data_IF_033664254652
#
_entry.id   IF_033664254652
#
_cell.length_a   1.000
_cell.length_b   1.000
_cell.length_c   1.000
_cell.angle_alpha   90.00
_cell.angle_beta   90.00
_cell.angle_gamma   90.00
#
_symmetry.space_group_name_H-M   'P 1'
#
loop_
_entity.id
_entity.type
_entity.pdbx_description
1 polymer ?
#
# COMPACT_ATOMS: atom_id res chain seq x y z
N UNK A 1 -11.96 17.81 11.09
CA UNK A 1 -10.08 17.22 11.19
C UNK A 1 -10.05 15.84 11.29
N UNK A 2 -9.71 15.45 10.33
CA UNK A 2 -9.31 13.73 10.03
C UNK A 2 -8.53 12.79 10.72
N UNK A 3 -8.57 11.64 10.76
CA UNK A 3 -7.98 11.14 11.53
C UNK A 3 -7.49 9.78 10.70
N UNK A 4 -6.39 9.92 10.49
CA UNK A 4 -6.03 8.89 9.48
C UNK A 4 -4.94 7.61 10.57
N UNK A 5 -5.41 6.39 10.12
CA UNK A 5 -4.87 5.24 11.27
C UNK A 5 -3.97 4.42 10.45
N UNK A 6 -2.82 4.08 10.40
CA UNK A 6 -1.82 3.19 10.43
C UNK A 6 -2.02 2.17 11.28
N UNK A 7 -2.06 0.50 10.42
CA UNK A 7 -2.61 -0.29 11.49
C UNK A 7 -1.57 -1.33 11.61
N UNK A 8 -0.09 -0.58 12.17
CA UNK A 8 1.00 -0.85 11.87
C UNK A 8 1.12 -1.95 13.25
N UNK A 9 0.86 -3.45 12.75
CA UNK A 9 0.71 -4.74 13.82
C UNK A 9 1.72 -5.70 13.01
N UNK A 10 1.85 -5.65 12.03
CA UNK A 10 2.80 -6.88 10.98
C UNK A 10 2.47 -7.00 9.70
N UNK A 11 3.42 -8.04 9.31
CA UNK A 11 3.62 -8.40 8.21
C UNK A 11 3.68 -10.27 7.40
N UNK A 12 3.60 -10.16 6.43
CA UNK A 12 4.00 -11.73 6.11
C UNK A 12 3.72 -12.92 6.88
N UNK A 13 2.37 -12.51 7.54
CA UNK A 13 1.37 -13.56 8.41
C UNK A 13 2.33 -13.37 9.96
N UNK A 14 3.04 -12.77 10.36
CA UNK A 14 3.16 -12.47 11.85
C UNK A 14 2.83 -11.40 12.18
N UNK A 15 2.73 -11.14 13.41
CA UNK A 15 3.00 -10.12 14.35
C UNK A 15 3.97 -9.55 14.80
N UNK A 16 4.11 -7.93 14.84
CA UNK A 16 5.19 -7.30 15.57
C UNK A 16 4.95 -6.96 16.76
N UNK A 17 3.52 -6.44 16.88
CA UNK A 17 3.36 -6.36 18.19
C UNK A 17 2.73 -7.68 19.25
N UNK A 18 2.61 -7.28 20.28
CA UNK A 18 1.71 -8.08 21.42
C UNK A 18 0.55 -8.18 20.75
N UNK A 19 -0.07 -9.60 20.82
CA UNK A 19 -1.43 -10.07 20.31
C UNK A 19 -2.78 -8.90 21.07
N UNK A 20 -2.25 -8.72 22.43
CA UNK A 20 -3.26 -8.09 22.70
C UNK A 20 -3.94 -6.26 22.23
N UNK A 21 -3.05 -6.21 21.49
CA UNK A 21 -3.12 -5.10 20.32
C UNK A 21 -4.00 -4.35 19.39
N UNK A 22 -4.31 -6.13 18.75
CA UNK A 22 -5.24 -5.99 17.61
C UNK A 22 -6.85 -5.91 17.76
N UNK A 23 -7.09 -6.22 19.80
CA UNK A 23 -8.49 -5.72 20.06
C UNK A 23 -8.70 -4.14 20.30
N UNK A 24 -7.36 -3.69 21.06
CA UNK A 24 -7.20 -2.26 20.71
C UNK A 24 -7.41 -1.13 19.38
N UNK A 25 -6.48 -1.84 18.31
CA UNK A 25 -6.68 -1.62 16.95
C UNK A 25 -8.24 -1.35 16.84
N UNK A 26 -9.38 -2.22 16.76
CA UNK A 26 -10.85 -2.42 16.72
C UNK A 26 -11.37 -1.23 17.49
N UNK A 27 -10.86 -0.77 18.67
CA UNK A 27 -11.59 0.07 19.06
C UNK A 27 -11.21 2.21 18.48
N UNK A 28 -9.40 1.58 17.97
CA UNK A 28 -9.20 2.89 17.34
C UNK A 28 -9.66 3.57 16.13
N UNK A 29 -10.19 2.05 15.67
CA UNK A 29 -10.92 2.11 14.42
C UNK A 29 -12.56 2.85 14.12
N UNK A 30 -13.24 2.59 15.23
CA UNK A 30 -14.02 3.08 15.50
C UNK A 30 -14.50 4.97 15.61
N UNK A 31 -13.00 5.07 15.80
CA UNK A 31 -13.06 6.63 15.67
C UNK A 31 -12.20 7.30 13.80
N UNK A 32 -11.47 6.44 13.24
CA UNK A 32 -10.33 6.64 12.41
C UNK A 32 -11.49 6.93 11.24
N UNK A 33 -11.40 8.02 10.09
CA UNK A 33 -11.93 8.19 8.93
C UNK A 33 -11.02 7.54 7.70
N UNK A 34 -9.66 7.77 8.47
CA UNK A 34 -9.17 6.93 7.33
C UNK A 34 -8.04 5.41 7.83
N UNK A 35 -8.05 4.59 7.27
CA UNK A 35 -6.96 3.31 7.69
C UNK A 35 -6.21 3.02 6.30
N UNK A 36 -5.20 2.39 6.79
CA UNK A 36 -4.06 2.12 5.73
C UNK A 36 -2.96 1.07 5.68
N UNK A 37 -4.36 -0.49 6.22
CA UNK A 37 -3.48 -1.25 6.27
C UNK A 37 -3.01 -2.08 5.62
N UNK A 38 -1.80 -2.99 5.68
CA UNK A 38 -1.39 -4.00 4.58
C UNK A 38 -2.40 -4.96 4.43
N UNK A 39 -2.32 -6.37 3.56
CA UNK A 39 -3.35 -7.64 3.53
C UNK A 39 -3.72 -8.02 5.13
N UNK A 40 -1.99 -8.30 5.68
CA UNK A 40 -2.04 -9.15 6.86
C UNK A 40 -3.02 -8.06 7.92
N UNK A 41 -2.98 -7.02 8.03
CA UNK A 41 -3.51 -6.37 8.88
C UNK A 41 -4.84 -6.44 8.54
N UNK A 42 -5.37 -6.22 7.34
CA UNK A 42 -6.60 -6.09 7.02
C UNK A 42 -7.36 -7.46 7.17
N UNK A 43 -6.92 -8.84 6.93
CA UNK A 43 -7.02 -9.49 7.17
C UNK A 43 -7.22 -9.85 8.95
N UNK A 44 -6.86 -9.78 9.44
CA UNK A 44 -6.78 -9.63 11.27
C UNK A 44 -7.87 -9.06 11.83
N UNK A 45 -7.69 -7.87 11.29
CA UNK A 45 -9.18 -7.02 11.41
C UNK A 45 -10.49 -7.14 11.19
N UNK A 46 -10.53 -7.74 9.84
CA UNK A 46 -11.75 -8.37 9.63
C UNK A 46 -12.34 -9.34 9.93
N UNK A 47 -11.30 -10.52 10.38
CA UNK A 47 -11.33 -11.68 10.66
C UNK A 47 -11.70 -12.70 9.48
N UNK A 48 -11.14 -11.94 8.62
CA UNK A 48 -11.04 -12.52 6.97
C UNK A 48 -10.34 -13.00 5.94
N UNK A 49 -9.88 -13.99 5.31
CA UNK A 49 -8.61 -14.20 4.12
C UNK A 49 -9.13 -13.36 2.85
N UNK A 50 -7.79 -13.18 2.18
CA UNK A 50 -8.20 -12.00 0.73
C UNK A 50 -7.29 -13.21 0.05
N UNK A 51 -8.03 -14.08 -0.65
CA UNK A 51 -7.41 -14.81 -1.20
C UNK A 51 -8.05 -14.32 -3.13
N UNK A 52 -9.03 -13.70 -3.25
CA UNK A 52 -9.25 -12.99 -4.65
C UNK A 52 -9.96 -11.59 -4.20
N UNK A 53 -9.98 -10.68 -5.31
CA UNK A 53 -10.74 -9.65 -5.62
C UNK A 53 -11.92 -9.83 -4.56
N UNK A 54 -12.97 -10.11 -4.87
CA UNK A 54 -13.91 -10.52 -4.23
C UNK A 54 -13.86 -10.28 -2.57
N UNK A 55 -13.05 -11.28 -2.40
CA UNK A 55 -12.85 -11.34 -1.07
C UNK A 55 -12.07 -10.04 -0.35
N UNK A 56 -11.11 -9.28 -1.23
CA UNK A 56 -10.68 -7.71 -0.77
C UNK A 56 -11.79 -6.66 -0.72
N UNK A 57 -13.33 -7.02 -1.94
CA UNK A 57 -13.98 -6.29 -1.47
C UNK A 57 -15.24 -6.39 0.24
N UNK A 58 -15.12 -8.03 -0.13
CA UNK A 58 -15.94 -8.01 1.59
C UNK A 58 -15.08 -7.83 2.84
N UNK A 59 -13.77 -8.18 2.61
CA UNK A 59 -12.92 -7.25 4.05
C UNK A 59 -13.13 -5.67 4.18
N UNK A 60 -13.15 -5.12 3.16
CA UNK A 60 -13.07 -3.61 3.13
C UNK A 60 -14.91 -3.17 3.22
N UNK A 61 -16.00 -4.11 3.17
CA UNK A 61 -17.38 -4.05 3.98
C UNK A 61 -17.12 -4.01 4.85
N UNK A 62 -16.09 -5.28 5.51
CA UNK A 62 -16.36 -5.83 6.97
C UNK A 62 -15.28 -4.31 8.08
N UNK A 63 -14.46 -3.97 7.37
CA UNK A 63 -13.82 -2.90 7.77
C UNK A 63 -14.36 -1.62 8.10
N UNK A 64 -15.30 -1.23 7.29
CA UNK A 64 -16.10 -0.12 7.13
C UNK A 64 -17.42 -0.08 8.46
N UNK A 65 -17.70 -1.61 8.52
CA UNK A 65 -18.65 -1.59 9.87
C UNK A 65 -17.77 -1.62 11.26
N UNK A 66 -16.60 -1.58 11.44
CA UNK A 66 -15.77 -1.04 12.36
C UNK A 66 -15.65 0.41 12.55
N UNK A 67 -16.06 1.10 11.47
CA UNK A 67 -16.32 2.47 11.66
C UNK A 67 -15.72 3.73 10.50
N UNK A 68 -14.45 3.46 9.94
CA UNK A 68 -13.94 3.67 8.89
C UNK A 68 -14.78 3.92 7.45
N UNK A 69 -14.80 5.41 7.30
CA UNK A 69 -15.36 5.44 5.84
C UNK A 69 -13.99 5.29 4.62
N UNK A 70 -13.21 5.24 4.78
CA UNK A 70 -11.94 5.10 4.32
C UNK A 70 -11.21 4.19 4.52
N UNK A 71 -10.96 3.42 3.49
CA UNK A 71 -10.48 1.73 3.47
C UNK A 71 -9.17 2.19 2.41
N UNK A 72 -8.35 1.81 2.83
CA UNK A 72 -7.04 1.69 1.58
C UNK A 72 -6.38 0.60 2.06
N UNK A 73 -6.33 -0.92 1.39
CA UNK A 73 -5.16 -1.91 1.55
C UNK A 73 -4.13 -1.79 0.84
N UNK A 74 -3.31 -0.83 1.51
CA UNK A 74 -1.48 -0.16 1.26
C UNK A 74 -1.11 -1.49 0.14
N UNK A 75 -0.94 -2.82 0.51
CA UNK A 75 -0.62 -3.68 -0.26
C UNK A 75 -1.26 -4.92 -0.19
N UNK A 76 -2.14 -5.70 -1.17
CA UNK A 76 -1.91 -7.16 -1.02
C UNK A 76 -1.80 -7.84 -2.68
N UNK A 77 -1.89 -9.52 -2.51
CA UNK A 77 -1.22 -10.18 -3.19
C UNK A 77 -2.66 -10.82 -3.81
N UNK A 78 -2.89 -10.58 -5.15
CA UNK A 78 -3.98 -11.72 -5.91
C UNK A 78 -3.55 -12.31 -7.25
N UNK A 79 -4.44 -13.66 -7.19
CA UNK A 79 -4.16 -14.46 -8.13
C UNK A 79 -4.22 -13.75 -9.66
N UNK A 80 -3.60 -13.43 -10.40
CA UNK A 80 -3.30 -12.90 -11.62
C UNK A 80 -5.00 -13.16 -12.40
N UNK A 81 -5.26 -14.14 -12.41
CA UNK A 81 -6.85 -14.61 -13.17
C UNK A 81 -7.87 -14.10 -12.59
N UNK A 82 -7.73 -13.47 -11.54
CA UNK A 82 -8.72 -12.66 -10.53
C UNK A 82 -9.11 -11.38 -10.72
N UNK A 83 -7.46 -10.50 -11.17
CA UNK A 83 -7.86 -9.09 -11.43
C UNK A 83 -7.78 -8.65 -12.90
N UNK A 84 -8.46 -7.79 -12.94
CA UNK A 84 -9.32 -7.28 -14.19
C UNK A 84 -7.92 -6.92 -15.22
N UNK A 85 -8.32 -7.37 -16.87
CA UNK A 85 -7.83 -7.14 -17.74
C UNK A 85 -6.88 -5.65 -17.75
N UNK A 86 -7.44 -4.91 -17.61
CA UNK A 86 -7.20 -3.51 -17.76
C UNK A 86 -6.53 -2.95 -17.15
N UNK A 87 -6.22 -3.26 -15.54
CA UNK A 87 -5.36 -3.13 -15.10
C UNK A 87 -4.25 -4.17 -15.73
N UNK A 88 -3.81 -4.79 -16.02
CA UNK A 88 -2.52 -5.64 -16.01
C UNK A 88 -1.71 -4.84 -16.79
N UNK A 89 -0.22 -4.83 -15.88
CA UNK A 89 0.63 -4.09 -16.67
C UNK A 89 1.38 -5.52 -17.42
N UNK A 90 2.75 -5.14 -18.15
CA UNK A 90 3.28 -5.94 -18.89
C UNK A 90 4.34 -6.84 -18.20
N UNK A 91 4.25 -6.42 -16.60
CA UNK A 91 4.73 -6.59 -15.87
C UNK A 91 4.35 -7.83 -14.65
N UNK A 92 2.97 -8.19 -14.87
CA UNK A 92 2.24 -8.56 -14.03
C UNK A 92 1.88 -10.19 -13.97
N UNK A 93 2.51 -10.53 -12.94
CA UNK A 93 2.80 -12.12 -12.16
C UNK A 93 1.69 -12.60 -11.45
N UNK A 94 1.32 -14.21 -11.17
CA UNK A 94 0.70 -14.02 -9.74
C UNK A 94 1.87 -13.59 -8.23
N UNK A 95 3.29 -13.03 -8.63
CA UNK A 95 3.53 -12.34 -7.59
C UNK A 95 3.37 -10.38 -7.29
N UNK A 96 2.30 -10.23 -8.09
CA UNK A 96 2.39 -8.83 -8.30
C UNK A 96 1.74 -7.82 -6.85
N UNK A 97 2.08 -7.30 -6.70
CA UNK A 97 1.60 -6.64 -5.41
C UNK A 97 0.24 -5.45 -6.41
N UNK A 98 -0.85 -5.01 -5.56
CA UNK A 98 -1.65 -4.32 -5.71
C UNK A 98 -2.28 -3.26 -4.66
N UNK A 99 -2.42 -2.08 -4.78
CA UNK A 99 -3.61 -1.09 -4.02
C UNK A 99 -5.09 -1.45 -4.30
N UNK A 100 -5.73 -1.75 -2.92
CA UNK A 100 -6.84 -1.73 -2.98
C UNK A 100 -7.61 -0.45 -2.17
N UNK A 101 -8.55 0.48 -3.15
CA UNK A 101 -9.61 1.21 -2.11
C UNK A 101 -10.49 0.95 -2.07
N UNK A 102 -11.36 1.44 -1.27
CA UNK A 102 -12.63 1.07 -0.78
C UNK A 102 -13.48 2.75 0.01
N UNK A 103 -14.45 3.40 -0.54
CA UNK A 103 -15.08 4.34 -0.12
C UNK A 103 -16.89 4.31 0.25
N UNK A 104 -17.06 4.29 1.56
CA UNK A 104 -18.70 4.86 1.74
C UNK A 104 -18.55 6.20 1.37
N UNK A 105 -19.61 6.29 0.47
CA UNK A 105 -20.26 7.51 -0.40
C UNK A 105 -20.97 8.18 0.79
N UNK A 106 -21.51 8.99 0.49
CA UNK A 106 -23.03 9.95 1.06
C UNK A 106 -24.19 9.27 1.39
N UNK A 107 -24.11 8.58 0.07
CA UNK A 107 -25.15 8.08 -0.22
C UNK A 107 -25.49 6.21 0.35
N UNK A 108 -24.33 6.31 1.06
CA UNK A 108 -24.26 4.72 1.84
C UNK A 108 -23.76 3.48 0.66
N UNK A 109 -23.66 3.87 -0.48
CA UNK A 109 -22.56 3.21 -1.27
C UNK A 109 -21.24 2.88 -1.12
N UNK A 110 -20.63 1.99 -1.80
CA UNK A 110 -19.55 1.40 -1.56
C UNK A 110 -19.32 1.53 -3.31
N UNK A 111 -17.72 2.66 -2.78
CA UNK A 111 -16.79 3.18 -4.18
C UNK A 111 -15.80 2.07 -4.02
N UNK A 112 -15.64 1.37 -4.93
CA UNK A 112 -13.78 0.71 -4.89
C UNK A 112 -13.26 0.34 -6.17
N UNK A 113 -11.73 0.66 -5.65
CA UNK A 113 -11.29 0.80 -7.13
C UNK A 113 -9.64 0.00 -6.64
N UNK A 114 -8.74 -0.94 -7.70
CA UNK A 114 -7.97 -1.58 -7.96
C UNK A 114 -6.53 -0.70 -8.44
N UNK A 115 -5.88 -0.93 -8.29
CA UNK A 115 -4.63 0.08 -8.57
C UNK A 115 -3.33 -0.93 -8.82
N UNK A 116 -3.11 -0.85 -9.76
CA UNK A 116 -1.76 -1.85 -10.30
C UNK A 116 -0.76 -1.01 -10.58
N UNK A 117 0.50 -1.35 -9.99
CA UNK A 117 1.78 -0.58 -9.95
C UNK A 117 2.93 -1.52 -10.19
N UNK A 118 4.13 -1.50 -10.27
CA UNK A 118 5.40 -2.38 -10.94
C UNK A 118 5.81 -2.92 -9.57
N UNK A 119 5.76 -3.94 -9.42
CA UNK A 119 6.87 -4.70 -7.75
C UNK A 119 8.18 -4.27 -8.32
N UNK A 120 8.58 -4.65 -7.39
CA UNK A 120 10.39 -4.59 -7.16
C UNK A 120 11.17 -5.37 -6.11
N UNK A 121 11.76 -6.88 -6.40
CA UNK A 121 11.96 -7.81 -5.38
C UNK A 121 13.02 -6.72 -4.37
N UNK A 122 12.92 -7.06 -2.82
CA UNK A 122 13.81 -6.15 -2.33
C UNK A 122 12.84 -6.21 -0.65
N UNK A 123 13.96 -5.93 0.47
CA UNK A 123 13.45 -5.55 1.46
C UNK A 123 13.50 -3.72 1.78
N UNK A 124 12.26 -2.96 1.74
CA UNK A 124 12.01 -1.84 2.04
C UNK A 124 11.13 -1.97 3.06
N UNK A 125 12.14 -0.87 3.78
CA UNK A 125 11.52 -0.15 5.13
C UNK A 125 10.77 1.18 4.90
N UNK A 126 9.80 1.82 5.62
CA UNK A 126 8.99 3.11 6.16
C UNK A 126 8.55 3.03 4.85
N UNK A 127 8.36 2.07 3.70
CA UNK A 127 7.13 2.17 2.57
C UNK A 127 5.61 2.44 3.34
N UNK A 128 4.89 2.01 4.25
CA UNK A 128 3.83 2.33 4.73
C UNK A 128 4.15 3.52 5.80
N UNK A 129 4.72 4.14 6.50
CA UNK A 129 4.97 5.44 6.99
C UNK A 129 4.95 6.15 6.18
N UNK A 130 5.78 6.39 4.39
CA UNK A 130 5.66 7.46 3.69
C UNK A 130 4.04 7.34 3.00
N UNK A 131 3.56 6.01 2.82
CA UNK A 131 1.99 6.03 2.21
C UNK A 131 1.12 6.71 3.10
N UNK A 132 1.08 6.18 4.07
CA UNK A 132 -0.05 7.04 5.23
C UNK A 132 0.41 8.39 5.54
N UNK A 133 1.60 8.77 5.30
CA UNK A 133 1.89 10.11 5.27
C UNK A 133 1.40 11.32 4.63
N UNK A 134 1.56 10.98 3.38
CA UNK A 134 1.19 11.26 1.99
C UNK A 134 -0.41 11.12 1.50
N UNK A 135 -0.88 10.12 2.15
CA UNK A 135 -2.32 10.26 2.57
C UNK A 135 -3.05 11.67 3.68
N UNK A 136 -2.32 11.73 4.85
CA UNK A 136 -2.66 12.54 5.14
C UNK A 136 -2.21 13.88 4.64
N UNK A 137 -1.35 14.33 3.62
CA UNK A 137 -0.98 15.82 2.85
C UNK A 137 -2.65 15.88 2.12
N UNK A 138 -3.01 14.70 1.26
CA UNK A 138 -3.90 15.02 0.52
C UNK A 138 -5.47 14.54 0.70
N UNK A 139 -5.32 13.86 1.67
CA UNK A 139 -7.19 13.71 2.43
C UNK A 139 -8.08 14.54 1.98
N UNK A 140 -8.09 15.72 1.96
CA UNK A 140 -8.35 16.97 2.62
C UNK A 140 -9.41 17.82 0.88
N UNK A 141 -8.66 17.62 0.07
CA UNK A 141 -9.02 18.21 -1.02
C UNK A 141 -9.49 17.20 -2.01
N UNK A 142 -9.26 15.82 -2.08
CA UNK A 142 -9.02 14.80 -3.44
C UNK A 142 -10.12 13.96 -2.83
N UNK A 143 -10.40 12.98 -4.41
CA UNK A 143 -11.52 12.05 -3.88
C UNK A 143 -10.17 11.00 -3.17
N UNK A 144 -10.95 9.54 -2.85
CA UNK A 144 -9.84 8.42 -2.04
C UNK A 144 -9.05 7.84 -3.24
N UNK A 145 -9.53 7.87 -4.59
CA UNK A 145 -9.11 7.08 -5.42
C UNK A 145 -7.57 8.23 -5.95
N UNK A 146 -7.99 9.59 -6.05
CA UNK A 146 -6.87 10.24 -6.39
C UNK A 146 -5.85 10.46 -5.33
N UNK A 147 -6.28 10.68 -3.97
CA UNK A 147 -5.24 10.32 -2.93
C UNK A 147 -4.22 9.17 -2.59
N UNK A 148 -4.61 7.79 -3.23
CA UNK A 148 -4.31 7.04 -3.19
C UNK A 148 -3.26 6.35 -4.63
N UNK A 149 -4.12 7.07 -5.49
CA UNK A 149 -3.08 6.97 -6.91
C UNK A 149 -1.98 7.40 -6.31
N UNK A 150 -2.08 9.36 -5.93
CA UNK A 150 -0.86 9.67 -6.35
C UNK A 150 0.20 9.46 -5.43
N UNK A 151 -0.68 8.71 -4.20
CA UNK A 151 0.67 8.03 -2.83
C UNK A 151 1.38 6.77 -3.56
N UNK A 152 0.46 6.21 -4.26
CA UNK A 152 1.29 5.25 -5.02
C UNK A 152 2.21 5.60 -5.79
N UNK A 153 1.88 6.41 -6.98
CA UNK A 153 3.00 7.04 -7.91
C UNK A 153 4.13 7.51 -7.04
N UNK A 154 4.05 8.11 -5.95
CA UNK A 154 5.27 8.48 -5.31
C UNK A 154 5.96 7.52 -4.39
N UNK A 155 5.29 6.81 -3.91
CA UNK A 155 5.70 5.54 -3.18
C UNK A 155 6.98 4.66 -4.28
N UNK A 156 5.97 4.29 -5.58
CA UNK A 156 6.55 3.64 -6.08
C UNK A 156 7.91 4.09 -6.99
N UNK A 157 8.05 5.33 -7.20
CA UNK A 157 8.71 5.97 -7.91
C UNK A 157 9.85 6.36 -7.13
N UNK A 158 9.83 6.30 -5.40
CA UNK A 158 11.30 6.21 -4.56
C UNK A 158 11.45 4.77 -4.73
N UNK A 159 10.45 3.72 -4.31
CA UNK A 159 11.06 2.08 -3.89
C UNK A 159 11.17 1.74 -5.37
N UNK A 160 11.55 2.20 -6.86
CA UNK A 160 12.07 2.26 -8.00
C UNK A 160 13.32 3.04 -7.99
N UNK A 161 13.66 3.90 -7.90
CA UNK A 161 14.96 4.34 -7.84
C UNK A 161 15.88 3.65 -6.45
N UNK A 162 15.18 3.82 -5.10
CA UNK A 162 15.79 2.95 -3.69
C UNK A 162 16.42 1.46 -4.49
N UNK A 163 15.28 0.64 -5.25
CA UNK A 163 15.71 -0.64 -5.70
C UNK A 163 17.30 -0.63 -7.13
N UNK A 164 16.95 0.33 -7.78
CA UNK A 164 17.91 0.77 -8.98
C UNK A 164 19.13 0.96 -8.33
N UNK A 165 19.55 1.88 -6.97
CA UNK A 165 20.71 1.89 -5.82
C UNK A 165 20.86 0.70 -5.07
N UNK A 166 20.54 -0.27 -4.96
CA UNK A 166 20.20 -1.13 -4.32
C UNK A 166 21.14 -2.55 -4.98
N UNK A 167 21.06 -2.44 -6.06
CA UNK A 167 21.08 -3.34 -7.35
C UNK A 167 22.88 -2.49 -8.35
N UNK A 168 22.73 -1.37 -8.21
CA UNK A 168 23.93 -0.66 -8.79
C UNK A 168 24.83 -1.17 -7.48
N UNK A 169 24.95 -1.36 -6.41
CA UNK A 169 25.71 -1.58 -5.52
C UNK A 169 26.48 -2.88 -4.97
N UNK A 170 24.92 -3.99 -5.14
CA UNK A 170 25.23 -5.41 -5.14
C UNK A 170 25.95 -5.60 -6.30
N UNK A 171 26.29 -5.55 -7.57
CA UNK A 171 27.26 -5.63 -8.56
C UNK A 171 28.63 -5.34 -8.15
N UNK A 172 28.32 -3.77 -7.67
CA UNK A 172 30.10 -3.74 -6.98
C UNK A 172 30.54 -4.39 -5.86
N UNK A 173 29.98 -4.77 -4.61
CA UNK A 173 30.17 -5.76 -3.98
C UNK A 173 30.53 -7.05 -3.75
N UNK A 174 29.70 -7.80 -5.24
CA UNK A 174 30.02 -9.30 -5.22
C UNK A 174 31.55 -8.89 -5.70
N UNK A 175 32.21 -8.17 -5.61
CA UNK A 175 33.79 -7.66 -6.40
C UNK A 175 34.33 -7.14 -5.04
N UNK A 176 33.70 -6.67 -3.91
CA UNK A 176 34.33 -6.13 -2.90
C UNK A 176 34.58 -7.00 -1.48
N UNK A 177 35.32 -7.46 -0.48
CA UNK A 177 34.88 -8.71 0.13
C UNK A 177 34.56 -7.63 1.66
N UNK A 178 33.08 -7.89 1.84
CA UNK A 178 32.44 -7.94 3.23
C UNK A 178 32.19 -6.24 3.66
N UNK A 179 30.78 -6.14 3.29
CA UNK A 179 30.39 -4.76 4.12
C UNK A 179 29.61 -5.10 5.40
N UNK A 180 30.12 -4.44 6.24
CA UNK A 180 29.07 -4.47 7.68
C UNK A 180 27.69 -4.03 8.05
N UNK A 181 27.41 -4.75 8.76
CA UNK A 181 25.95 -5.42 8.89
C UNK A 181 24.71 -3.50 8.84
N UNK A 182 25.39 -2.59 9.80
CA UNK A 182 24.81 -1.63 9.34
C UNK A 182 25.11 -0.85 8.34
N UNK A 183 26.11 -0.66 8.24
CA UNK A 183 26.42 -0.23 6.26
C UNK A 183 25.28 -1.30 4.89
N UNK A 184 24.57 -2.11 5.40
CA UNK A 184 23.90 -3.08 4.73
C UNK A 184 22.49 -2.42 4.75
N UNK A 185 22.02 -2.16 6.42
CA UNK A 185 21.03 -1.22 6.43
C UNK A 185 20.43 -0.27 5.87
N UNK A 186 21.85 1.15 6.00
CA UNK A 186 21.57 2.18 5.62
C UNK A 186 21.15 2.23 3.94
N UNK A 187 21.43 1.06 3.46
CA UNK A 187 21.66 1.20 2.01
C UNK A 187 19.90 0.73 1.50
N UNK A 188 19.32 -0.09 2.44
CA UNK A 188 17.74 -0.38 2.12
C UNK A 188 16.94 0.57 2.71
N UNK A 189 17.18 1.84 3.14
CA UNK A 189 16.69 3.13 3.43
C UNK A 189 16.00 3.57 2.32
N UNK A 190 14.73 3.98 2.22
CA UNK A 190 14.52 5.04 1.22
C UNK A 190 14.81 6.08 0.68
N UNK A 191 15.42 6.19 -0.08
CA UNK A 191 15.95 7.72 -1.18
C UNK A 191 14.87 9.07 -0.99
N UNK A 192 14.08 9.05 0.14
CA UNK A 192 13.33 10.04 0.27
C UNK A 192 13.68 11.60 -0.01
N UNK A 193 15.05 11.95 0.45
CA UNK A 193 15.35 13.47 -0.29
C UNK A 193 15.44 13.51 -2.19
N UNK A 194 16.22 12.20 -2.58
CA UNK A 194 16.54 12.28 -3.83
C UNK A 194 14.76 12.00 -4.56
N UNK A 195 14.28 11.54 -3.99
CA UNK A 195 12.86 11.18 -4.60
C UNK A 195 11.94 12.68 -4.08
N UNK A 196 12.23 13.54 -3.72
CA UNK A 196 11.56 14.73 -3.48
C UNK A 196 10.59 15.33 -4.28
N UNK A 197 11.27 15.35 -5.84
CA UNK A 197 10.44 15.61 -7.12
C UNK A 197 9.03 15.16 -7.08
N UNK A 198 9.00 13.80 -6.85
CA UNK A 198 8.22 12.46 -7.16
C UNK A 198 6.37 12.77 -5.72
N UNK A 199 7.54 13.14 -4.15
CA UNK A 199 6.54 13.53 -3.50
C UNK A 199 5.60 14.89 -4.13
N UNK A 200 6.36 16.08 -4.36
CA UNK A 200 5.69 17.24 -4.99
C UNK A 200 5.06 17.02 -5.97
N UNK A 201 5.62 16.31 -7.33
CA UNK A 201 4.62 15.98 -8.32
C UNK A 201 4.63 14.46 -9.13
N UNK A 202 3.70 13.67 -7.87
CA UNK A 202 3.64 12.45 -8.00
C UNK A 202 3.59 11.56 -9.21
N UNK A 203 2.63 12.11 -10.56
CA UNK A 203 2.61 11.50 -11.55
C UNK A 203 3.62 11.33 -12.81
N UNK A 204 5.00 12.11 -12.36
CA UNK A 204 6.68 11.97 -12.90
C UNK A 204 6.69 10.56 -13.40
N UNK A 205 6.89 9.68 -11.98
CA UNK A 205 6.62 8.66 -12.03
C UNK A 205 6.14 7.42 -12.60
N UNK A 206 4.78 7.96 -13.25
CA UNK A 206 3.70 6.99 -13.48
C UNK A 206 3.38 6.96 -14.75
N UNK A 207 3.87 8.04 -15.75
CA UNK A 207 3.33 7.50 -17.03
C UNK A 207 3.41 6.12 -17.54
N UNK A 208 2.15 5.55 -17.65
CA UNK A 208 1.93 4.29 -18.81
C UNK A 208 1.78 3.34 -17.92
N UNK A 209 2.51 3.16 -16.72
CA UNK A 209 3.34 2.60 -15.67
C UNK A 209 2.44 1.69 -14.44
N UNK A 210 1.18 2.79 -13.92
CA UNK A 210 0.43 2.92 -12.70
C UNK A 210 -1.22 3.32 -13.66
N UNK A 211 -1.76 1.61 -13.79
CA UNK A 211 -3.29 1.84 -13.83
C UNK A 211 -3.85 1.20 -13.09
N UNK A 212 -5.36 2.12 -13.17
CA UNK A 212 -6.18 1.62 -11.83
C UNK A 212 -7.83 1.29 -12.39
N UNK A 213 -8.96 0.87 -12.11
CA UNK A 213 -9.86 0.52 -12.50
C UNK A 213 -11.33 0.75 -11.36
N UNK A 214 -12.04 1.41 -11.45
CA UNK A 214 -12.92 1.07 -10.42
C UNK A 214 -13.38 -0.04 -10.47
N UNK A 215 -13.93 -1.29 -9.42
CA UNK A 215 -14.79 -2.42 -9.03
C UNK A 215 -16.65 -2.55 -9.18
N UNK A 216 -16.64 -2.98 -10.31
CA UNK A 216 -18.34 -2.90 -10.02
C UNK A 216 -18.76 -3.75 -9.02
N UNK A 217 -19.70 -3.22 -8.66
CA UNK A 217 -20.44 -4.55 -7.62
C UNK A 217 -21.74 -5.13 -8.22
N UNK A 218 -21.66 -6.37 -8.59
CA UNK A 218 -22.18 -7.37 -8.65
C UNK A 218 -23.10 -7.94 -7.60
#
# INVERSE_FOLDING_TARGET
>A
MYIVCDTVMGDGGALYVAPEIVPLYRDILRIADFITPNQFEAELLSEMKITSLKDACQVAKKLHSLGPRNVIITTLSLPLKDVPKEVHLESSTDESLYCFTSQVTSDGDMEQHLISFPTYEGYFTGTGDLFSSLIVARCIENTLIDVAYKAVCSVNAITRNTFIYQQYYRQKWEKEAKPSKAKVVHKHELLLIQGKKFIEDPELGSKGRIKFIKIDQQ
#
